data_IF_964494443212
#
_entry.id   IF_964494443212
#
_cell.length_a   1.000
_cell.length_b   1.000
_cell.length_c   1.000
_cell.angle_alpha   90.00
_cell.angle_beta   90.00
_cell.angle_gamma   90.00
#
_symmetry.space_group_name_H-M   'P 1'
#
loop_
_entity.id
_entity.type
_entity.pdbx_description
1 polymer ?
#
# COMPACT_ATOMS: atom_id res chain seq x y z
N UNK A 1 5.81 11.74 -26.18
CA UNK A 1 5.02 12.71 -27.27
C UNK A 1 4.94 11.50 -28.16
N UNK A 2 4.09 10.95 -28.12
CA UNK A 2 3.90 10.21 -29.25
C UNK A 2 2.03 10.08 -30.16
N UNK A 3 1.80 10.54 -31.28
CA UNK A 3 0.94 11.15 -32.24
C UNK A 3 0.03 9.96 -32.11
N UNK A 4 -1.57 10.14 -31.21
CA UNK A 4 -2.39 8.97 -31.46
C UNK A 4 -3.10 8.93 -32.85
N UNK A 5 -2.30 8.09 -33.88
CA UNK A 5 -2.98 8.18 -35.13
C UNK A 5 -4.65 7.81 -34.52
N UNK A 6 -5.28 8.12 -35.89
CA UNK A 6 -6.95 7.41 -35.48
C UNK A 6 -7.02 6.06 -35.94
N UNK A 7 -8.02 5.59 -34.46
CA UNK A 7 -8.46 4.54 -33.79
C UNK A 7 -8.89 3.84 -35.35
N UNK A 8 -7.98 2.77 -35.65
CA UNK A 8 -8.57 1.50 -36.55
C UNK A 8 -9.20 0.98 -35.30
N UNK A 9 -10.42 0.57 -35.39
CA UNK A 9 -11.31 0.03 -34.91
C UNK A 9 -11.08 -1.78 -35.38
N UNK A 10 -9.92 -2.25 -34.47
CA UNK A 10 -9.84 -3.89 -34.56
C UNK A 10 -11.06 -4.43 -34.67
N UNK A 11 -11.06 -4.69 -36.44
CA UNK A 11 -12.64 -5.91 -36.12
C UNK A 11 -11.76 -7.03 -35.50
N UNK A 12 -12.27 -7.19 -34.22
CA UNK A 12 -11.76 -8.87 -33.73
C UNK A 12 -12.73 -9.50 -34.88
N UNK A 13 -12.18 -10.62 -35.77
CA UNK A 13 -13.25 -11.78 -36.05
C UNK A 13 -14.25 -12.09 -35.45
N UNK A 14 -15.20 -12.42 -35.63
CA UNK A 14 -16.60 -13.05 -35.12
C UNK A 14 -16.51 -14.77 -34.52
N UNK A 15 -15.50 -14.81 -33.51
CA UNK A 15 -15.70 -15.77 -32.00
C UNK A 15 -16.76 -17.23 -32.89
N UNK A 16 -16.11 -17.75 -34.00
CA UNK A 16 -16.61 -18.90 -34.35
C UNK A 16 -17.05 -19.48 -32.96
N UNK A 17 -18.03 -20.80 -32.90
CA UNK A 17 -18.74 -20.89 -31.64
C UNK A 17 -17.84 -22.29 -32.09
N UNK A 18 -16.62 -22.23 -31.53
CA UNK A 18 -15.90 -23.86 -31.48
C UNK A 18 -17.11 -24.98 -30.59
N UNK A 19 -17.13 -25.93 -31.28
CA UNK A 19 -17.76 -26.76 -31.07
C UNK A 19 -16.90 -27.71 -30.50
N UNK A 20 -16.05 -27.45 -29.43
CA UNK A 20 -15.26 -28.26 -28.74
C UNK A 20 -15.78 -29.45 -28.28
N UNK A 21 -15.97 -30.41 -28.16
CA UNK A 21 -15.22 -31.43 -27.01
C UNK A 21 -15.15 -30.97 -25.47
N UNK A 22 -15.71 -31.04 -24.71
CA UNK A 22 -15.42 -30.71 -22.96
C UNK A 22 -14.18 -31.69 -22.52
N UNK A 23 -13.93 -32.39 -23.13
CA UNK A 23 -12.25 -33.23 -23.03
C UNK A 23 -11.04 -32.71 -23.11
N UNK A 24 -10.82 -31.76 -23.72
CA UNK A 24 -9.68 -31.07 -24.33
C UNK A 24 -8.76 -30.12 -22.87
N UNK A 25 -7.85 -31.00 -22.81
CA UNK A 25 -7.34 -30.08 -21.23
C UNK A 25 -6.87 -28.94 -21.45
N UNK A 26 -7.23 -27.83 -20.75
CA UNK A 26 -7.33 -26.24 -20.80
C UNK A 26 -5.71 -26.51 -21.54
N UNK A 27 -5.48 -25.45 -22.61
CA UNK A 27 -4.76 -25.14 -23.05
C UNK A 27 -3.58 -24.51 -22.31
N UNK A 28 -2.76 -24.82 -21.80
CA UNK A 28 -1.26 -23.66 -21.03
C UNK A 28 -0.77 -23.38 -21.96
N UNK A 29 -1.16 -22.07 -22.16
CA UNK A 29 -0.21 -21.11 -22.87
C UNK A 29 1.15 -21.30 -21.78
N UNK A 30 2.05 -22.07 -22.32
CA UNK A 30 3.36 -22.07 -22.37
C UNK A 30 4.17 -20.99 -22.22
N UNK A 31 4.02 -19.60 -21.76
CA UNK A 31 4.57 -18.29 -21.98
C UNK A 31 5.22 -18.38 -21.33
N UNK A 32 6.96 -19.27 -21.86
CA UNK A 32 8.34 -18.69 -21.46
C UNK A 32 8.09 -17.38 -21.97
N UNK A 33 8.22 -16.58 -20.93
CA UNK A 33 8.32 -14.68 -20.88
C UNK A 33 10.30 -14.64 -20.54
N UNK A 34 10.19 -13.82 -22.16
CA UNK A 34 11.66 -13.85 -22.10
C UNK A 34 11.99 -13.09 -20.64
N UNK A 35 13.42 -13.54 -19.81
CA UNK A 35 14.06 -13.53 -18.46
C UNK A 35 14.05 -11.73 -18.48
N UNK A 36 14.37 -10.93 -19.56
CA UNK A 36 14.72 -9.69 -19.88
C UNK A 36 13.53 -8.70 -19.38
N UNK A 37 12.82 -9.53 -19.70
CA UNK A 37 11.26 -9.09 -19.69
C UNK A 37 10.85 -8.58 -17.94
N UNK A 38 11.11 -9.60 -17.67
CA UNK A 38 10.25 -9.52 -16.05
C UNK A 38 11.34 -8.37 -15.22
N UNK A 39 10.93 -7.36 -14.76
CA UNK A 39 11.04 -6.39 -14.87
C UNK A 39 10.71 -5.77 -13.26
N UNK A 40 11.08 -5.94 -11.71
CA UNK A 40 10.15 -5.50 -10.68
C UNK A 40 10.98 -4.27 -10.41
N UNK A 41 9.99 -3.63 -9.15
CA UNK A 41 10.86 -2.49 -8.75
C UNK A 41 10.58 -2.83 -7.18
N UNK A 42 11.40 -2.12 -6.17
CA UNK A 42 11.27 -2.79 -4.79
C UNK A 42 10.82 -1.75 -3.93
N UNK A 43 9.90 -2.16 -3.47
CA UNK A 43 8.23 -1.28 -2.18
C UNK A 43 8.93 -0.43 -2.33
N UNK A 44 10.20 0.06 -1.71
CA UNK A 44 10.65 1.20 -0.67
C UNK A 44 10.64 2.46 -1.85
N UNK A 45 11.35 1.77 -3.00
CA UNK A 45 11.11 3.28 -4.69
C UNK A 45 9.77 3.50 -4.80
N UNK A 46 8.94 2.20 -4.99
CA UNK A 46 7.21 2.63 -5.28
C UNK A 46 6.78 3.46 -4.38
N UNK A 47 6.81 3.27 -3.00
CA UNK A 47 6.34 4.13 -1.77
C UNK A 47 6.95 5.25 -1.21
N UNK A 48 8.39 5.62 -1.66
CA UNK A 48 9.25 6.57 -1.53
C UNK A 48 8.28 7.80 -2.53
N UNK A 49 8.56 8.98 -1.44
CA UNK A 49 7.96 10.23 -1.92
C UNK A 49 6.45 10.05 -2.16
N UNK A 50 5.91 9.55 -1.28
CA UNK A 50 4.41 9.14 -0.77
C UNK A 50 3.59 8.54 -2.32
N UNK A 51 4.29 8.40 -2.95
CA UNK A 51 3.68 7.03 -3.83
C UNK A 51 4.23 8.49 -5.34
N UNK A 52 5.02 8.87 -5.49
CA UNK A 52 5.34 9.88 -6.60
C UNK A 52 5.17 8.94 -7.63
N UNK A 53 5.63 7.52 -8.35
CA UNK A 53 5.51 6.33 -9.00
C UNK A 53 4.51 6.65 -9.55
N UNK A 54 2.92 6.24 -8.44
CA UNK A 54 1.52 6.65 -9.11
C UNK A 54 1.27 7.30 -9.57
N UNK A 55 1.59 8.96 -9.25
CA UNK A 55 1.49 10.29 -9.57
C UNK A 55 1.86 10.46 -11.31
N UNK A 56 2.59 9.95 -12.16
CA UNK A 56 3.12 10.01 -13.14
C UNK A 56 2.16 8.92 -13.94
N UNK A 57 2.02 9.30 -14.91
CA UNK A 57 1.41 8.51 -15.89
C UNK A 57 1.90 8.35 -17.29
N UNK A 58 3.01 8.91 -16.95
CA UNK A 58 3.82 8.89 -18.70
C UNK A 58 5.03 7.77 -18.07
N UNK A 59 5.13 6.75 -19.02
CA UNK A 59 5.78 6.17 -19.24
C UNK A 59 7.14 6.60 -19.80
N UNK A 60 8.45 7.04 -18.51
CA UNK A 60 9.56 7.94 -19.06
C UNK A 60 10.44 7.18 -18.82
N UNK A 61 11.83 7.12 -19.64
CA UNK A 61 13.01 6.29 -19.27
C UNK A 61 13.39 6.09 -17.57
N UNK A 62 13.51 7.04 -17.17
CA UNK A 62 13.09 7.22 -15.45
C UNK A 62 12.74 6.14 -14.84
N UNK A 63 11.50 5.91 -15.21
CA UNK A 63 10.44 4.75 -14.50
C UNK A 63 11.18 3.69 -14.89
N UNK A 64 11.62 3.38 -16.40
CA UNK A 64 12.41 2.26 -16.89
C UNK A 64 13.64 1.65 -15.93
N UNK A 65 13.93 2.94 -15.47
CA UNK A 65 15.47 2.78 -14.91
C UNK A 65 14.99 3.04 -13.28
N UNK A 66 14.16 3.15 -13.17
CA UNK A 66 14.00 2.89 -11.19
C UNK A 66 13.65 0.69 -11.52
N UNK A 67 13.32 0.61 -12.20
CA UNK A 67 13.35 -0.83 -12.60
C UNK A 67 14.18 -1.64 -12.86
N UNK A 68 14.38 -2.91 -11.90
CA UNK A 68 15.58 -3.98 -12.13
C UNK A 68 14.72 -5.36 -13.06
N UNK A 69 16.14 -5.97 -13.16
CA UNK A 69 15.64 -7.15 -13.67
C UNK A 69 15.34 -8.55 -12.40
N UNK A 70 14.32 -9.29 -12.08
CA UNK A 70 14.45 -10.10 -11.43
C UNK A 70 14.26 -11.30 -11.75
N UNK A 71 14.28 -12.30 -10.78
CA UNK A 71 13.43 -13.67 -10.95
C UNK A 71 12.51 -14.06 -11.37
N UNK A 72 12.07 -13.45 -10.23
CA UNK A 72 10.80 -13.52 -9.33
C UNK A 72 9.94 -12.25 -9.11
N UNK A 73 8.51 -11.99 -9.48
CA UNK A 73 7.65 -10.93 -8.99
C UNK A 73 6.91 -11.30 -7.76
N UNK A 74 7.13 -10.53 -6.71
CA UNK A 74 6.44 -11.41 -5.26
C UNK A 74 4.58 -10.86 -4.89
N UNK A 75 4.95 -9.48 -5.86
CA UNK A 75 3.11 -8.71 -5.76
C UNK A 75 3.14 -7.77 -7.26
N UNK A 76 2.03 -8.03 -7.64
CA UNK A 76 1.96 -7.82 -9.01
C UNK A 76 0.48 -6.38 -8.63
N UNK A 77 0.83 -5.46 -8.76
CA UNK A 77 0.09 -4.24 -8.86
C UNK A 77 -0.71 -3.73 -10.29
N UNK A 78 -1.88 -4.05 -10.35
CA UNK A 78 -2.47 -3.71 -11.34
C UNK A 78 -2.67 -2.25 -11.77
N UNK A 79 -2.21 -1.90 -12.93
CA UNK A 79 -2.17 -0.11 -12.83
C UNK A 79 -3.90 0.02 -13.42
N UNK A 80 -4.79 0.13 -12.40
CA UNK A 80 -6.63 0.54 -12.94
C UNK A 80 -6.28 2.34 -12.80
N UNK A 81 -5.90 2.80 -14.12
CA UNK A 81 -6.45 4.10 -14.54
C UNK A 81 -7.33 5.20 -13.54
N UNK A 82 -8.30 4.23 -13.16
CA UNK A 82 -9.49 5.19 -12.54
C UNK A 82 -9.72 5.50 -11.46
N UNK A 83 -8.57 4.76 -10.03
CA UNK A 83 -7.89 5.08 -9.00
C UNK A 83 -7.39 5.72 -8.83
N UNK A 84 -7.27 6.43 -7.77
CA UNK A 84 -6.30 7.63 -7.32
C UNK A 84 -4.84 7.11 -6.84
N UNK A 85 -4.11 7.56 -7.43
CA UNK A 85 -2.93 7.65 -6.74
C UNK A 85 -2.57 7.11 -5.43
N UNK A 86 -3.01 8.35 -4.25
CA UNK A 86 -2.84 8.28 -3.04
C UNK A 86 -3.50 7.00 -2.56
N UNK A 87 -5.06 6.36 -2.93
CA UNK A 87 -5.28 5.26 -2.21
C UNK A 87 -4.59 4.30 -2.42
N UNK A 88 -3.73 3.80 -4.11
CA UNK A 88 -2.94 3.01 -4.33
C UNK A 88 -1.77 2.77 -3.09
N UNK A 89 -0.96 4.71 -3.06
CA UNK A 89 0.10 4.16 -2.10
C UNK A 89 -0.83 4.04 -0.63
N UNK A 90 -1.54 4.65 0.00
CA UNK A 90 -2.08 4.27 1.52
C UNK A 90 -2.79 3.02 1.54
N UNK A 91 -2.86 1.91 0.69
CA UNK A 91 -3.05 0.34 0.59
C UNK A 91 -1.56 0.34 0.82
N UNK A 92 -1.19 0.45 0.01
CA UNK A 92 0.68 -0.77 -0.03
C UNK A 92 1.30 -0.30 1.26
N UNK A 93 1.05 0.85 1.64
CA UNK A 93 1.46 1.41 2.44
C UNK A 93 1.26 1.18 4.45
N UNK A 94 -0.13 0.26 4.07
CA UNK A 94 -0.90 -0.03 5.12
C UNK A 94 -0.54 -1.53 4.90
N UNK A 95 -0.34 -2.21 4.14
CA UNK A 95 -0.04 -3.67 3.79
C UNK A 95 1.53 -4.17 4.24
N UNK A 96 2.44 -3.20 3.62
CA UNK A 96 3.66 -3.36 4.23
C UNK A 96 4.25 -2.99 5.38
N UNK A 97 4.28 -1.48 5.72
CA UNK A 97 3.93 -0.94 7.21
C UNK A 97 3.77 -1.29 8.66
N UNK A 98 1.79 -1.22 8.32
CA UNK A 98 1.19 -1.78 8.50
C UNK A 98 1.08 -2.44 9.99
N UNK A 99 1.48 -3.41 10.22
CA UNK A 99 1.82 -4.25 11.09
C UNK A 99 2.61 -3.50 11.99
N UNK A 100 4.34 -2.68 11.63
CA UNK A 100 5.52 -2.43 12.54
C UNK A 100 4.75 -1.48 12.78
N UNK A 101 4.03 -0.06 11.51
CA UNK A 101 4.07 1.02 12.45
C UNK A 101 3.04 1.08 13.76
N UNK A 102 2.04 -0.60 13.76
CA UNK A 102 0.84 -0.79 14.96
C UNK A 102 1.64 -1.77 15.83
N UNK A 103 2.49 -1.72 15.63
CA UNK A 103 3.22 -2.62 17.14
C UNK A 103 4.27 -1.44 17.87
N UNK A 104 5.15 -0.75 17.24
CA UNK A 104 5.94 0.10 17.16
C UNK A 104 4.81 1.22 17.82
N UNK A 105 4.26 2.09 17.61
CA UNK A 105 3.05 3.34 17.52
C UNK A 105 2.52 2.66 19.41
N UNK A 106 2.17 0.91 19.51
CA UNK A 106 1.92 0.96 20.50
C UNK A 106 2.79 0.98 21.80
N UNK A 107 3.84 0.37 21.39
CA UNK A 107 5.08 0.48 22.05
C UNK A 107 5.27 1.70 22.89
N UNK A 108 5.61 2.73 21.84
CA UNK A 108 5.80 4.40 21.97
C UNK A 108 4.79 4.72 22.83
N UNK A 109 3.34 4.42 22.67
CA UNK A 109 2.29 5.11 23.38
C UNK A 109 2.00 4.61 24.77
N UNK A 110 2.65 3.47 25.10
CA UNK A 110 2.93 2.86 26.26
C UNK A 110 3.91 3.87 27.38
N UNK A 111 4.67 4.37 26.87
CA UNK A 111 5.64 5.31 27.61
C UNK A 111 4.89 6.37 28.43
N UNK A 112 4.28 7.50 27.30
CA UNK A 112 3.26 7.96 27.91
C UNK A 112 2.17 7.60 28.99
N UNK A 113 1.62 6.92 28.92
CA UNK A 113 0.66 5.73 29.90
C UNK A 113 1.49 5.68 31.13
N UNK A 114 2.69 5.16 31.12
CA UNK A 114 3.51 4.92 32.25
C UNK A 114 4.08 5.78 33.14
N UNK A 115 4.14 6.95 31.99
CA UNK A 115 4.94 8.52 32.98
C UNK A 115 3.20 9.49 33.37
N UNK A 116 2.43 8.91 32.93
CA UNK A 116 1.18 9.35 33.62
C UNK A 116 0.23 8.89 34.69
N UNK A 117 1.37 7.53 34.78
CA UNK A 117 0.33 6.90 36.44
C UNK A 117 0.94 7.29 37.34
N UNK A 118 0.15 7.39 38.73
CA UNK A 118 0.17 8.27 39.86
C UNK A 118 1.57 7.51 40.62
N UNK A 119 1.91 7.23 40.39
CA UNK A 119 3.51 6.93 40.91
C UNK A 119 4.52 7.67 40.09
N UNK A 120 4.62 7.97 39.18
CA UNK A 120 5.79 9.01 38.33
C UNK A 120 5.15 10.27 38.38
N UNK A 121 4.02 10.56 38.24
CA UNK A 121 3.16 12.03 38.27
C UNK A 121 3.93 12.81 37.53
N UNK A 122 4.54 12.46 36.34
CA UNK A 122 5.36 13.96 35.35
C UNK A 122 4.93 14.16 34.56
N UNK A 123 3.57 13.50 33.57
CA UNK A 123 2.59 14.03 32.90
C UNK A 123 1.08 14.40 33.76
N UNK A 124 0.32 15.12 33.40
CA UNK A 124 -0.76 15.47 33.75
C UNK A 124 -1.93 13.95 33.59
N UNK A 125 -2.34 14.35 34.93
CA UNK A 125 -3.13 12.81 35.27
C UNK A 125 -4.34 13.11 34.51
N UNK A 126 -4.46 11.86 33.36
CA UNK A 126 -5.95 12.01 32.77
C UNK A 126 -6.97 11.94 33.43
N UNK A 127 -7.53 13.15 33.10
CA UNK A 127 -9.14 13.84 33.56
C UNK A 127 -10.04 13.04 33.53
N UNK A 128 -11.33 12.43 34.24
CA UNK A 128 -12.42 11.60 33.66
C UNK A 128 -13.38 12.58 33.09
N UNK A 129 -13.63 11.73 32.06
CA UNK A 129 -14.56 12.10 30.64
C UNK A 129 -15.75 11.71 30.86
N UNK A 130 -16.02 10.46 31.54
CA UNK A 130 -17.43 10.38 31.75
C UNK A 130 -17.24 9.23 32.73
N UNK A 131 -18.44 9.75 34.04
CA UNK A 131 -19.13 8.57 34.98
C UNK A 131 -20.02 8.04 35.02
N UNK A 132 -20.02 5.98 34.54
CA UNK A 132 -21.14 5.77 34.64
C UNK A 132 -21.06 4.92 35.83
N UNK A 133 -21.81 5.62 36.64
CA UNK A 133 -21.43 4.30 38.20
C UNK A 133 -20.02 4.65 38.61
N UNK A 134 -19.67 3.27 39.14
CA UNK A 134 -18.64 2.91 39.63
C UNK A 134 -17.09 3.17 38.56
N UNK A 135 -17.46 3.11 37.23
CA UNK A 135 -16.65 3.26 36.21
C UNK A 135 -16.22 4.63 35.75
N UNK A 136 -15.30 4.84 35.91
CA UNK A 136 -14.64 6.37 35.41
C UNK A 136 -13.68 5.90 34.28
N UNK A 137 -14.24 6.80 32.88
CA UNK A 137 -13.44 6.20 31.93
C UNK A 137 -12.30 7.83 31.67
N UNK A 138 -11.11 7.82 31.29
CA UNK A 138 -10.18 8.31 31.42
C UNK A 138 -9.58 8.42 29.78
N UNK A 139 -9.68 9.99 29.11
CA UNK A 139 -8.83 10.29 27.78
C UNK A 139 -7.41 10.22 28.30
N UNK A 140 -6.45 9.55 27.47
CA UNK A 140 -5.27 9.38 27.58
C UNK A 140 -4.81 10.31 26.14
N UNK A 141 -5.13 11.38 26.10
CA UNK A 141 -4.77 12.57 25.13
C UNK A 141 -3.59 12.27 24.80
N UNK A 142 -2.28 12.57 25.69
CA UNK A 142 -0.79 12.02 25.66
C UNK A 142 -0.51 11.01 24.80
N UNK A 143 -0.95 9.80 25.15
CA UNK A 143 -1.04 8.23 24.83
C UNK A 143 -1.43 8.39 22.71
N UNK A 144 -2.86 8.50 22.88
CA UNK A 144 -3.39 9.19 21.57
C UNK A 144 -2.40 10.08 20.15
N UNK A 145 -1.94 10.91 20.98
CA UNK A 145 -1.25 12.23 20.10
C UNK A 145 -0.29 11.27 19.72
N UNK A 146 0.81 10.78 20.29
CA UNK A 146 2.14 10.27 20.40
C UNK A 146 1.69 8.49 19.58
N UNK A 147 0.58 8.21 19.91
CA UNK A 147 1.02 7.22 19.10
C UNK A 147 0.45 7.28 17.58
N UNK A 148 -0.62 8.17 17.49
CA UNK A 148 -1.10 9.05 16.07
C UNK A 148 0.04 9.19 15.10
N UNK A 149 1.00 9.87 16.06
CA UNK A 149 1.90 10.47 15.14
C UNK A 149 3.29 9.52 14.82
N UNK A 150 3.65 9.26 15.79
CA UNK A 150 4.17 7.89 15.46
C UNK A 150 3.84 6.78 14.49
N UNK A 151 2.55 6.18 14.59
CA UNK A 151 1.80 5.47 13.61
C UNK A 151 1.96 6.37 12.28
N UNK A 152 1.30 7.39 12.11
CA UNK A 152 1.41 8.25 10.82
C UNK A 152 3.23 8.31 10.10
N UNK A 153 4.05 8.64 10.89
CA UNK A 153 4.94 8.72 10.25
C UNK A 153 5.92 7.44 9.79
N UNK A 154 5.45 6.07 10.67
CA UNK A 154 5.89 4.88 10.43
C UNK A 154 5.40 4.55 8.70
N UNK A 155 4.10 4.61 9.00
CA UNK A 155 2.97 4.19 7.25
C UNK A 155 3.76 5.22 5.85
N UNK A 156 4.46 6.26 6.53
CA UNK A 156 4.77 7.10 5.85
C UNK A 156 6.38 6.73 5.32
N UNK A 157 6.93 6.01 6.05
CA UNK A 157 8.75 5.85 6.03
C UNK A 157 8.93 4.83 5.24
#
# INVERSE_FOLDING_TARGET
FAQVGPRNRLQYPPCMGDSGSEDDPPAVLGTELEKSLLRGTPVHRVLGCLGSSFRDNTFDERSYANSEEVDTIDDYVSHDWSSSAIRKFFALALLYNGPAAAWLSLLVAAVPAVLQHRSVGMLPLPTPVRNTGDISYYNGYWCQAVGISVFAVLLCS
#
